data_IF_598499956004
#
_entry.id   IF_598499956004
#
_cell.length_a   1.000
_cell.length_b   1.000
_cell.length_c   1.000
_cell.angle_alpha   90.00
_cell.angle_beta   90.00
_cell.angle_gamma   90.00
#
_symmetry.space_group_name_H-M   'P 1'
#
loop_
_entity.id
_entity.type
_entity.pdbx_description
1 polymer ?
#
# COMPACT_ATOMS: atom_id res chain seq x y z
N UNK A 1 3.10 1.03 13.03
CA UNK A 1 2.57 2.65 13.20
C UNK A 1 1.11 2.74 12.79
N UNK A 2 0.38 3.83 13.26
CA UNK A 2 -1.17 3.51 13.70
C UNK A 2 -1.81 4.26 12.95
N UNK A 3 -2.68 3.95 12.38
CA UNK A 3 -3.90 5.04 11.77
C UNK A 3 -5.62 4.76 12.31
N UNK A 4 -5.78 6.23 12.96
CA UNK A 4 -7.35 6.38 12.91
C UNK A 4 -8.06 6.73 12.42
N UNK A 5 -9.28 5.33 12.10
CA UNK A 5 -10.23 5.81 11.07
C UNK A 5 -11.27 5.96 12.17
N UNK A 6 -11.90 7.34 11.44
CA UNK A 6 -13.12 7.53 12.09
C UNK A 6 -14.04 7.37 11.49
N UNK A 7 -15.10 6.56 11.85
CA UNK A 7 -16.23 6.36 11.12
C UNK A 7 -17.59 7.06 11.73
N UNK A 8 -18.79 7.28 10.98
CA UNK A 8 -20.31 7.53 12.02
C UNK A 8 -20.63 5.65 12.46
N UNK A 9 -20.19 4.99 12.49
CA UNK A 9 -20.26 3.94 13.92
C UNK A 9 -19.63 3.49 14.45
N UNK A 10 -18.17 4.62 15.21
CA UNK A 10 -17.42 4.48 15.61
C UNK A 10 -16.01 3.88 15.21
N UNK A 11 -14.69 4.14 16.07
CA UNK A 11 -13.82 4.66 15.85
C UNK A 11 -12.80 3.13 15.26
N UNK A 12 -11.35 2.88 14.15
CA UNK A 12 -11.38 2.06 13.51
C UNK A 12 -9.42 2.24 14.15
N UNK A 13 -8.67 1.72 14.98
CA UNK A 13 -7.16 1.46 14.47
C UNK A 13 -6.18 0.65 13.87
N UNK A 14 -5.93 1.03 12.96
CA UNK A 14 -5.36 0.27 11.90
C UNK A 14 -3.62 0.24 12.15
N UNK A 15 -2.90 -1.09 12.76
CA UNK A 15 -1.51 -1.00 12.73
C UNK A 15 -1.06 -1.41 11.50
N UNK A 16 -0.34 -0.26 10.93
CA UNK A 16 0.76 -0.55 8.97
C UNK A 16 1.60 -0.98 9.56
N UNK A 17 2.32 -2.11 8.60
CA UNK A 17 3.24 -3.07 8.75
C UNK A 17 4.06 -2.15 7.61
N UNK A 18 4.57 -0.87 7.98
CA UNK A 18 5.78 0.28 6.90
C UNK A 18 7.20 -0.62 6.88
N UNK A 19 7.40 -1.31 7.73
CA UNK A 19 8.86 -1.86 7.21
C UNK A 19 9.06 -3.34 6.43
N UNK A 20 7.64 -4.24 6.46
CA UNK A 20 7.51 -5.06 5.31
C UNK A 20 6.78 -4.59 4.26
N UNK A 21 5.99 -3.68 4.15
CA UNK A 21 5.54 -3.20 3.23
C UNK A 21 4.86 -1.69 2.96
N UNK A 22 6.37 -0.83 2.72
CA UNK A 22 6.54 0.65 2.47
C UNK A 22 6.34 1.13 1.41
N UNK A 23 5.68 0.75 0.38
CA UNK A 23 5.23 1.12 -0.59
C UNK A 23 3.79 1.46 -0.72
N UNK A 24 2.87 0.29 -0.24
CA UNK A 24 1.30 0.35 0.07
C UNK A 24 1.32 1.08 1.38
N UNK A 25 2.14 1.25 2.20
CA UNK A 25 1.43 2.05 3.42
C UNK A 25 1.74 3.48 2.97
N UNK A 26 3.06 3.91 2.73
CA UNK A 26 2.89 5.32 1.87
C UNK A 26 1.87 5.91 0.94
N UNK A 27 1.55 5.00 0.10
CA UNK A 27 0.56 5.24 -0.93
C UNK A 27 -0.80 5.28 0.02
N UNK A 28 -0.99 4.56 0.72
CA UNK A 28 -2.02 4.87 1.55
C UNK A 28 -2.56 5.81 3.00
N UNK A 29 -1.05 5.75 3.30
CA UNK A 29 -0.93 7.83 3.93
C UNK A 29 -1.46 8.82 2.67
N UNK A 30 -0.45 8.88 2.04
CA UNK A 30 -0.40 9.62 1.46
C UNK A 30 -2.00 10.27 0.73
N UNK A 31 -2.71 9.26 0.45
CA UNK A 31 -4.10 9.17 -0.18
C UNK A 31 -5.00 9.66 0.85
N UNK A 32 -4.98 8.96 2.19
CA UNK A 32 -5.49 9.74 3.32
C UNK A 32 -5.39 10.92 3.87
N UNK A 33 -3.78 11.73 3.60
CA UNK A 33 -3.95 12.61 3.76
C UNK A 33 -4.09 14.16 3.11
N UNK A 34 -4.64 13.27 1.90
CA UNK A 34 -5.28 14.47 0.65
C UNK A 34 -6.62 14.39 0.95
N UNK A 35 -7.34 13.62 2.16
CA UNK A 35 -8.86 13.42 2.26
C UNK A 35 -9.58 12.28 1.27
N UNK A 36 -8.64 11.77 0.59
CA UNK A 36 -8.82 10.83 -0.95
C UNK A 36 -10.01 10.19 -0.65
N UNK A 37 -9.92 9.71 0.77
CA UNK A 37 -10.93 8.49 1.62
C UNK A 37 -12.05 9.23 2.27
N UNK A 38 -12.18 10.45 2.42
CA UNK A 38 -13.15 11.41 2.98
C UNK A 38 -14.28 11.45 2.35
N UNK A 39 -15.42 11.35 2.67
CA UNK A 39 -16.80 10.65 2.07
C UNK A 39 -16.39 9.92 1.00
N UNK A 40 -15.92 8.93 0.51
CA UNK A 40 -16.01 7.87 -0.29
C UNK A 40 -16.63 7.11 0.13
N UNK A 41 -18.13 6.93 -0.66
CA UNK A 41 -18.70 5.71 -0.45
C UNK A 41 -17.90 4.49 -1.43
N UNK A 42 -18.48 3.13 -1.11
CA UNK A 42 -17.69 2.07 -1.29
C UNK A 42 -18.36 1.91 -2.72
N UNK A 43 -17.75 2.84 -4.07
CA UNK A 43 -17.81 2.50 -5.34
C UNK A 43 -17.26 3.62 -6.24
N UNK A 44 -16.26 3.16 -7.00
CA UNK A 44 -15.06 4.01 -8.24
C UNK A 44 -14.34 4.66 -7.70
N UNK A 45 -13.14 4.42 -8.78
CA UNK A 45 -11.75 4.35 -8.94
C UNK A 45 -11.50 5.57 -9.81
N UNK A 46 -10.68 6.34 -9.49
CA UNK A 46 -9.93 7.49 -10.28
C UNK A 46 -8.33 6.82 -11.12
N UNK A 47 -7.89 7.01 -11.85
CA UNK A 47 -6.34 6.34 -11.83
C UNK A 47 -5.47 6.87 -10.91
N UNK A 48 -5.51 6.19 -10.19
CA UNK A 48 -3.92 5.95 -9.60
C UNK A 48 -3.27 5.38 -10.38
N UNK A 49 -1.98 5.67 -10.44
CA UNK A 49 -0.70 5.30 -11.44
C UNK A 49 -0.45 3.90 -10.48
N UNK A 50 -0.84 2.81 -11.06
CA UNK A 50 -0.43 1.33 -10.40
C UNK A 50 0.69 1.00 -10.27
N UNK A 51 1.17 0.59 -8.72
CA UNK A 51 2.16 -0.24 -8.05
C UNK A 51 2.32 -1.86 -7.80
N UNK A 52 3.79 -1.97 -7.71
CA UNK A 52 3.83 -3.54 -7.45
C UNK A 52 3.63 -4.48 -6.17
N UNK A 53 3.38 -5.37 -6.20
CA UNK A 53 2.50 -5.77 -5.25
C UNK A 53 4.00 -6.37 -3.87
N UNK A 54 3.71 -6.21 -2.72
CA UNK A 54 4.71 -6.67 -1.71
C UNK A 54 4.13 -7.87 -0.45
N UNK A 55 4.40 -8.72 -1.46
CA UNK A 55 3.60 -10.00 -0.75
C UNK A 55 4.71 -10.50 0.13
N UNK A 56 4.39 -11.32 1.02
CA UNK A 56 5.72 -11.78 2.25
C UNK A 56 5.04 -13.20 3.00
N UNK A 57 5.46 -14.29 2.90
CA UNK A 57 5.27 -15.39 3.11
C UNK A 57 4.26 -15.42 4.44
N UNK A 58 4.78 -14.74 5.86
CA UNK A 58 4.71 -14.43 7.53
C UNK A 58 3.07 -13.92 7.00
N UNK A 59 3.23 -12.53 6.43
CA UNK A 59 1.77 -11.83 6.50
C UNK A 59 0.43 -12.28 5.28
N UNK A 60 -0.38 -13.08 6.27
CA UNK A 60 -1.61 -13.78 6.12
C UNK A 60 -3.16 -13.04 6.58
N UNK A 61 -3.90 -13.96 5.66
CA UNK A 61 -5.02 -13.59 5.77
C UNK A 61 -5.92 -14.88 7.15
N UNK A 62 -5.40 -14.63 8.18
CA UNK A 62 -5.54 -15.43 9.68
C UNK A 62 -6.03 -15.22 10.42
N UNK A 63 -6.52 -13.97 10.73
CA UNK A 63 -7.21 -13.32 11.10
C UNK A 63 -8.25 -12.01 10.88
N UNK A 64 -9.07 -12.01 11.39
CA UNK A 64 -10.77 -10.89 11.60
C UNK A 64 -9.33 -9.70 11.52
N UNK A 65 -9.60 -8.66 10.98
CA UNK A 65 -9.35 -7.29 10.62
C UNK A 65 -7.96 -7.22 9.77
N UNK A 66 -7.45 -8.30 9.28
CA UNK A 66 -6.50 -8.11 8.35
C UNK A 66 -6.83 -6.81 7.04
N UNK A 67 -5.26 -6.12 6.81
CA UNK A 67 -6.22 -5.14 6.07
C UNK A 67 -5.16 -5.84 4.93
N UNK A 68 -5.84 -5.08 3.40
CA UNK A 68 -5.22 -5.97 2.44
C UNK A 68 -5.72 -5.02 1.06
N UNK A 69 -4.92 -5.10 0.23
CA UNK A 69 -5.03 -4.24 -1.16
C UNK A 69 -6.14 -5.35 -2.21
N UNK A 70 -7.10 -4.72 -2.83
CA UNK A 70 -7.75 -4.93 -3.47
C UNK A 70 -7.16 -4.34 -4.50
N UNK A 71 -6.44 -5.15 -5.34
CA UNK A 71 -5.94 -5.23 -6.56
C UNK A 71 -6.52 -5.67 -8.13
N UNK A 72 -6.57 -4.97 -9.22
CA UNK A 72 -7.04 -5.14 -10.32
C UNK A 72 -6.36 -6.61 -11.32
N UNK A 73 -5.29 -7.17 -10.53
CA UNK A 73 -4.60 -8.08 -10.87
C UNK A 73 -2.81 -7.70 -10.09
N UNK A 74 -2.40 -8.64 -10.38
CA UNK A 74 -0.98 -8.48 -9.99
C UNK A 74 0.27 -7.24 -10.39
N UNK A 75 0.53 -6.58 -9.63
CA UNK A 75 1.45 -5.43 -9.92
C UNK A 75 0.20 -4.60 -10.20
N UNK A 76 -1.01 -4.25 -9.71
CA UNK A 76 -2.08 -3.56 -10.07
C UNK A 76 -2.83 -2.91 -8.80
N UNK A 77 -2.02 -2.64 -7.97
CA UNK A 77 -2.39 -2.13 -6.84
C UNK A 77 -2.80 -0.52 -7.15
N UNK A 78 -3.84 0.29 -6.19
CA UNK A 78 -4.26 1.66 -6.55
C UNK A 78 -4.88 1.89 -5.15
N UNK A 79 -5.66 2.29 -4.75
CA UNK A 79 -6.23 2.87 -3.63
C UNK A 79 -7.50 2.84 -2.82
N UNK A 80 -7.85 1.34 -3.89
CA UNK A 80 -8.95 0.02 -3.15
C UNK A 80 -8.06 -0.73 -2.30
N UNK A 81 -8.57 -0.77 -1.03
CA UNK A 81 -8.50 -1.99 -0.06
C UNK A 81 -9.84 -3.03 0.84
N UNK A 82 -9.65 -4.03 1.82
CA UNK A 82 -10.47 -4.21 2.49
C UNK A 82 -9.89 -4.83 3.83
N UNK A 83 -10.76 -4.83 4.62
CA UNK A 83 -10.70 -5.43 6.25
C UNK A 83 -11.25 -7.12 5.86
N UNK A 84 -10.59 -7.83 6.32
CA UNK A 84 -11.19 -8.83 6.45
C UNK A 84 -12.19 -9.08 8.02
N UNK A 85 -13.56 -10.01 7.47
CA UNK A 85 -14.06 -10.03 8.67
C UNK A 85 -14.63 -11.38 9.10
N UNK A 86 -13.57 -12.40 8.82
CA UNK A 86 -13.40 -13.31 9.34
C UNK A 86 -11.93 -13.89 9.10
N UNK A 87 -11.59 -14.74 10.61
CA UNK A 87 -10.20 -15.56 9.97
C UNK A 87 -10.05 -16.14 9.14
N UNK A 88 -8.69 -17.27 9.08
CA UNK A 88 -7.92 -18.18 8.34
C UNK A 88 -8.88 -17.82 6.71
N UNK A 89 -8.85 -16.74 6.17
CA UNK A 89 -9.21 -16.43 5.04
C UNK A 89 -7.98 -17.06 3.77
N UNK A 90 -7.33 -18.14 3.84
CA UNK A 90 -6.45 -18.76 3.38
C UNK A 90 -6.29 -18.52 1.48
N UNK A 91 -7.21 -18.17 1.14
CA UNK A 91 -7.69 -18.75 -0.72
C UNK A 91 -7.06 -17.09 -1.42
N UNK A 92 -6.92 -15.73 -0.60
CA UNK A 92 -6.24 -14.85 -0.86
C UNK A 92 -5.19 -14.49 -0.18
N UNK A 93 -4.14 -15.31 0.15
CA UNK A 93 -2.67 -15.55 0.84
C UNK A 93 -2.06 -15.45 -0.41
N UNK A 94 -0.78 -15.07 -0.40
CA UNK A 94 -0.08 -14.98 -1.36
C UNK A 94 -0.51 -14.24 -2.97
N UNK A 95 -1.56 -13.25 -2.72
CA UNK A 95 -2.88 -12.52 -3.75
C UNK A 95 -2.53 -11.17 -3.92
N UNK A 96 -2.78 -10.71 -2.17
CA UNK A 96 -2.71 -9.77 -2.56
C UNK A 96 -1.66 -8.79 -1.06
N UNK A 97 -1.23 -7.71 -1.45
CA UNK A 97 -0.65 -7.02 -0.68
C UNK A 97 -1.22 -6.58 1.36
N UNK A 98 -0.86 -7.60 2.00
CA UNK A 98 -1.51 -7.88 3.31
C UNK A 98 -0.69 -6.69 4.01
N UNK A 99 -1.34 -4.92 4.71
CA UNK A 99 0.46 -3.76 4.57
C UNK A 99 -0.79 -3.59 6.24
N UNK A 100 -1.34 -4.72 7.00
CA UNK A 100 -1.81 -4.15 8.22
C UNK A 100 -3.13 -4.92 8.99
N UNK A 101 -3.19 -4.24 10.02
CA UNK A 101 -4.23 -5.31 10.48
C UNK A 101 -5.01 -4.10 11.76
N UNK A 102 -6.37 -4.32 12.16
CA UNK A 102 -6.65 -3.81 12.61
C UNK A 102 -6.06 -3.60 14.57
N UNK A 103 -6.24 -3.04 14.99
CA UNK A 103 -5.66 -2.95 16.56
C UNK A 103 -6.99 -2.91 17.27
N UNK A 104 -7.31 -1.76 17.41
CA UNK A 104 -8.98 -1.41 18.05
C UNK A 104 -10.53 -1.47 17.01
N UNK A 105 -11.34 -1.59 17.14
CA UNK A 105 -12.62 -1.33 17.14
C UNK A 105 -12.97 -2.67 16.26
N UNK A 106 -13.01 -3.62 16.28
CA UNK A 106 -13.17 -4.88 15.84
C UNK A 106 -14.47 -5.19 15.95
N UNK A 107 -15.03 -4.65 17.04
CA UNK A 107 -16.38 -4.48 17.13
C UNK A 107 -17.19 -3.54 16.14
N UNK A 108 -16.70 -2.42 15.62
CA UNK A 108 -17.15 -1.15 15.23
C UNK A 108 -16.83 -1.85 13.79
N UNK A 109 -16.36 -3.33 13.17
CA UNK A 109 -16.62 -4.00 11.89
C UNK A 109 -17.46 -4.93 12.07
N UNK A 110 -18.28 -5.49 13.31
CA UNK A 110 -19.85 -5.86 12.83
C UNK A 110 -20.58 -4.85 12.92
N UNK A 111 -20.38 -3.65 13.39
CA UNK A 111 -21.39 -2.67 13.45
C UNK A 111 -21.80 -2.16 11.52
N UNK A 112 -20.48 -2.16 10.77
CA UNK A 112 -20.57 -1.86 9.72
C UNK A 112 -21.01 -3.23 8.53
N UNK A 113 -20.64 -4.18 9.16
CA UNK A 113 -21.02 -5.68 8.05
C UNK A 113 -22.75 -5.63 8.61
N UNK A 114 -23.00 -5.43 9.44
CA UNK A 114 -24.70 -5.23 10.15
C UNK A 114 -25.14 -4.01 9.90
N UNK A 115 -24.68 -3.52 8.95
CA UNK A 115 -25.52 -2.43 8.48
C UNK A 115 -26.28 -2.38 7.20
N UNK A 116 -27.22 -2.06 7.15
CA UNK A 116 -28.00 -2.23 5.93
C UNK A 116 -27.52 -1.19 4.87
N UNK A 117 -27.71 -1.76 3.75
CA UNK A 117 -27.13 -0.92 2.74
C UNK A 117 -28.30 -0.29 2.29
N UNK A 118 -28.06 0.97 2.81
CA UNK A 118 -29.45 1.77 2.11
C UNK A 118 -28.59 3.60 1.60
N UNK A 119 -29.30 3.60 1.05
CA UNK A 119 -28.74 5.32 0.31
C UNK A 119 -27.94 6.33 1.91
N UNK A 120 -28.05 5.49 3.29
CA UNK A 120 -27.80 6.71 4.24
C UNK A 120 -26.05 6.11 4.34
N UNK A 121 -25.52 7.08 4.95
CA UNK A 121 -24.24 7.09 4.19
C UNK A 121 -23.02 6.76 5.33
N UNK A 122 -22.40 5.57 5.20
CA UNK A 122 -21.24 5.40 6.63
C UNK A 122 -20.27 6.85 6.24
N UNK A 123 -19.66 7.82 7.40
CA UNK A 123 -18.97 8.78 6.67
C UNK A 123 -17.82 8.13 7.37
N UNK A 124 -16.58 8.43 6.65
CA UNK A 124 -15.16 8.45 7.25
C UNK A 124 -14.18 9.69 7.20
N UNK A 125 -12.93 9.40 7.86
CA UNK A 125 -12.65 11.04 8.23
C UNK A 125 -10.99 10.25 8.74
N UNK A 126 -9.93 9.92 7.82
CA UNK A 126 -8.82 9.59 8.27
C UNK A 126 -7.54 10.99 8.38
N UNK A 127 -8.10 12.01 8.32
CA UNK A 127 -7.33 13.19 7.93
C UNK A 127 -6.31 13.61 9.42
N UNK A 128 -7.22 13.98 10.17
CA UNK A 128 -6.37 14.05 11.41
C UNK A 128 -5.13 13.20 12.00
N UNK A 129 -5.15 11.81 11.97
CA UNK A 129 -4.75 10.70 12.08
C UNK A 129 -3.44 10.56 11.13
N UNK A 130 -3.64 10.04 9.88
CA UNK A 130 -2.81 10.16 8.79
C UNK A 130 -1.89 11.59 8.64
N UNK A 131 -2.05 12.91 8.74
CA UNK A 131 -1.30 13.68 8.87
C UNK A 131 0.14 13.55 9.62
N UNK A 132 -0.48 12.81 11.32
CA UNK A 132 0.30 13.30 12.27
C UNK A 132 1.54 12.19 11.88
N UNK A 133 0.93 10.44 11.30
CA UNK A 133 1.32 9.77 11.36
C UNK A 133 2.70 9.84 9.55
N UNK A 134 2.16 10.78 8.79
CA UNK A 134 3.18 10.86 7.45
C UNK A 134 4.05 11.83 7.80
N UNK A 135 3.89 12.38 9.02
CA UNK A 135 5.28 13.52 9.00
C UNK A 135 6.54 12.46 10.06
N UNK A 136 6.01 11.72 10.70
CA UNK A 136 6.66 10.68 11.34
C UNK A 136 7.45 9.93 10.26
N UNK A 137 6.75 9.20 9.70
CA UNK A 137 7.70 8.17 8.30
C UNK A 137 8.11 9.46 7.43
N UNK A 138 7.80 10.31 7.23
CA UNK A 138 8.76 11.15 6.28
C UNK A 138 9.59 11.65 6.78
N UNK A 139 10.42 11.99 8.30
CA UNK A 139 11.41 11.94 9.44
C UNK A 139 12.20 11.07 9.13
N UNK A 140 11.41 9.43 9.44
CA UNK A 140 12.33 7.89 9.23
C UNK A 140 13.07 7.83 7.50
N UNK A 141 12.14 8.03 6.33
CA UNK A 141 13.06 8.40 5.22
C UNK A 141 14.24 9.38 5.14
N UNK A 142 13.83 10.40 5.77
CA UNK A 142 15.47 11.01 5.83
C UNK A 142 16.59 10.49 6.10
N UNK A 143 16.17 10.57 7.62
CA UNK A 143 17.09 10.07 7.89
C UNK A 143 17.71 8.70 7.51
N UNK A 144 16.81 7.61 6.97
CA UNK A 144 17.54 6.36 6.00
C UNK A 144 17.97 6.83 5.03
N UNK A 145 17.71 8.06 4.14
CA UNK A 145 18.50 8.48 3.19
C UNK A 145 19.97 8.84 3.15
N UNK A 146 20.30 9.32 4.30
CA UNK A 146 21.59 9.98 4.64
C UNK A 146 22.53 9.13 4.47
N UNK A 147 22.48 7.43 4.93
CA UNK A 147 23.28 6.19 4.83
C UNK A 147 23.77 5.51 3.78
N UNK A 148 22.81 6.10 2.43
CA UNK A 148 23.08 5.43 0.83
C UNK A 148 24.83 6.08 0.93
N UNK A 149 25.69 5.02 0.18
CA UNK A 149 26.69 5.63 -0.02
C UNK A 149 26.64 6.02 -1.59
N UNK A 150 27.13 7.14 -1.59
CA UNK A 150 27.67 8.26 -2.99
C UNK A 150 27.89 7.26 -3.93
N UNK A 151 26.65 7.19 -4.46
CA UNK A 151 28.10 6.59 -5.80
C UNK A 151 28.60 6.93 -6.44
N UNK A 152 29.84 7.11 -6.73
CA UNK A 152 31.00 7.36 -7.30
C UNK A 152 30.91 7.58 -8.93
N UNK A 153 30.95 8.72 -9.48
CA UNK A 153 30.64 9.20 -10.59
C UNK A 153 31.83 8.66 -11.84
N UNK A 154 32.06 7.74 -11.99
CA UNK A 154 33.27 7.49 -12.74
C UNK A 154 33.83 5.32 -12.95
N UNK A 155 32.75 5.31 -14.10
CA UNK A 155 32.95 3.77 -15.06
C UNK A 155 32.83 4.04 -16.22
N UNK A 156 32.61 4.92 -16.72
CA UNK A 156 32.41 5.05 -18.50
C UNK A 156 33.41 4.05 -19.01
N UNK A 157 32.66 2.86 -18.89
CA UNK A 157 33.44 1.54 -20.01
C UNK A 157 33.39 2.19 -21.35
N UNK A 158 34.13 2.37 -22.19
CA UNK A 158 34.76 2.42 -23.58
C UNK A 158 34.53 0.93 -24.02
N UNK A 159 33.13 1.47 -24.87
CA UNK A 159 32.80 0.07 -25.82
C UNK A 159 34.31 -0.13 -26.84
N UNK A 160 34.70 -1.36 -27.42
CA UNK A 160 35.67 -1.73 -28.27
C UNK A 160 35.18 -0.95 -29.68
N UNK A 161 35.16 -0.29 -30.72
CA UNK A 161 34.90 -0.28 -32.02
C UNK A 161 35.09 -1.42 -32.56
N UNK A 162 34.58 -2.26 -33.16
CA UNK A 162 34.65 -3.16 -34.39
C UNK A 162 35.12 -2.92 -35.21
N UNK A 163 36.60 -3.41 -35.62
CA UNK A 163 37.04 -3.45 -36.41
C UNK A 163 36.54 -4.38 -38.22
N UNK A 164 36.40 -3.21 -39.04
CA UNK A 164 35.89 -4.06 -40.00
C UNK A 164 37.22 -3.65 -41.50
N UNK A 165 37.68 -4.08 -41.82
CA UNK A 165 37.77 -3.77 -43.14
C UNK A 165 38.50 -5.14 -43.87
N UNK A 166 38.42 -4.75 -44.94
CA UNK A 166 38.07 -6.41 -46.06
C UNK A 166 39.70 -7.05 -45.90
N UNK A 167 39.92 -8.02 -46.93
CA UNK A 167 39.68 -8.51 -48.51
C UNK A 167 39.45 -9.90 -48.23
N UNK A 168 39.16 -10.81 -49.39
CA UNK A 168 39.37 -10.81 -50.60
C UNK A 168 38.73 -11.47 -51.39
N UNK A 169 38.87 -11.61 -52.80
CA UNK A 169 38.63 -12.70 -53.82
C UNK A 169 38.66 -13.81 -53.62
N UNK A 170 38.36 -14.60 -54.42
CA UNK A 170 38.60 -16.02 -55.59
C UNK A 170 37.08 -16.87 -55.84
N UNK A 171 37.02 -16.93 -57.09
CA UNK A 171 36.12 -17.91 -56.99
C UNK A 171 35.25 -17.43 -58.67
#
# INVERSE_FOLDING_TARGET
MSVLLVTSLGDVVIDLFTDDCPLTCKNFLKLAMINYYNGCLFHNVQQARFFEDEIHSHLKHSKKGTVAMASAGKNLNASQFYITLRDDIRYLDGKHTVFGNVAEGLDVLVKINQAYVDDRRIRFDFSQSAYKEWHKYRFKMTRSRSLRPKKNPRSFVHKPTMGGRRVSSHG
#
